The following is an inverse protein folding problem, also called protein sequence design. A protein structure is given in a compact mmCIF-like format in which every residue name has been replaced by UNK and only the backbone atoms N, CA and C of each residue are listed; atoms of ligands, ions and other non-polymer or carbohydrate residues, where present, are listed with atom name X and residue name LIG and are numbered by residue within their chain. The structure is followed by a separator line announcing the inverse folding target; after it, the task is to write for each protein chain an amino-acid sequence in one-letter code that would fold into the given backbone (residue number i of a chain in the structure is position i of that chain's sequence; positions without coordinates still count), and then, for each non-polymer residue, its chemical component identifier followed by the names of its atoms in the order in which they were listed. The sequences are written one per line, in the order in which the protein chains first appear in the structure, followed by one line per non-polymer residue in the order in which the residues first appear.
data_IF_371255651526
#
_entry.id   IF_371255651526
#
_cell.length_a   1.000
_cell.length_b   1.000
_cell.length_c   1.000
_cell.angle_alpha   90.00
_cell.angle_beta   90.00
_cell.angle_gamma   90.00
#
_symmetry.space_group_name_H-M   'P 1'
#
loop_
_entity.id
_entity.type
_entity.pdbx_description
1 polymer ?
#
# COMPACT_ATOMS: atom_id res chain seq x y z
N UNK A 1 -3.70 28.73 19.89
CA UNK A 1 -3.73 27.64 19.03
C UNK A 1 -4.17 26.69 19.25
N UNK A 2 -5.85 26.05 18.24
CA UNK A 2 -6.29 24.82 18.49
C UNK A 2 -5.78 23.85 17.44
N UNK A 3 -5.61 22.84 17.80
CA UNK A 3 -5.38 21.62 17.33
C UNK A 3 -6.52 21.30 16.44
N UNK A 4 -6.29 21.07 15.24
CA UNK A 4 -7.12 19.82 14.28
C UNK A 4 -6.88 18.73 14.46
N UNK A 5 -8.15 17.93 14.93
CA UNK A 5 -7.34 16.30 15.23
C UNK A 5 -8.91 15.66 14.21
N UNK A 6 -8.60 14.69 13.33
CA UNK A 6 -9.18 14.67 12.06
C UNK A 6 -9.63 12.86 12.60
N UNK A 7 -11.02 12.82 12.44
CA UNK A 7 -11.44 11.15 12.61
C UNK A 7 -11.93 10.62 11.19
N UNK A 8 -12.36 9.31 11.77
CA UNK A 8 -13.04 9.04 10.45
C UNK A 8 -14.03 9.41 9.57
N UNK A 9 -15.15 9.79 10.55
CA UNK A 9 -15.87 10.74 9.90
C UNK A 9 -15.58 12.28 9.16
N UNK A 10 -14.66 12.20 9.24
CA UNK A 10 -13.66 13.37 8.41
C UNK A 10 -13.16 13.11 6.98
N UNK A 11 -13.02 11.48 7.04
CA UNK A 11 -12.24 11.03 5.78
C UNK A 11 -13.00 10.35 5.08
N UNK A 12 -12.95 10.31 3.66
CA UNK A 12 -13.54 9.66 2.31
C UNK A 12 -12.79 8.24 1.70
N UNK A 13 -12.95 6.94 2.66
CA UNK A 13 -12.25 6.45 2.01
C UNK A 13 -12.74 5.62 0.45
N UNK A 14 -13.91 6.28 -0.40
CA UNK A 14 -13.85 6.01 -1.93
C UNK A 14 -12.96 6.57 -2.59
N UNK A 15 -12.26 7.59 -2.32
CA UNK A 15 -11.29 8.18 -3.02
C UNK A 15 -9.96 7.53 -3.15
N UNK A 16 -9.71 6.59 -2.26
CA UNK A 16 -8.64 5.36 -2.48
C UNK A 16 -9.27 4.01 -2.93
N UNK A 17 -10.02 3.41 -2.55
CA UNK A 17 -10.67 2.52 -3.31
C UNK A 17 -10.66 2.27 -5.01
N UNK A 18 -11.44 2.94 -5.59
CA UNK A 18 -11.29 2.63 -6.81
C UNK A 18 -9.84 3.28 -7.39
N UNK A 19 -8.75 3.51 -6.78
CA UNK A 19 -7.26 3.39 -7.41
C UNK A 19 -6.14 2.27 -6.96
N UNK A 20 -5.71 2.17 -7.71
CA UNK A 20 -4.12 1.20 -7.37
C UNK A 20 -3.08 1.67 -6.54
N UNK A 21 -2.69 1.76 -5.08
CA UNK A 21 -1.93 2.50 -4.69
C UNK A 21 -0.32 0.90 -4.54
N UNK A 22 0.52 1.74 -4.95
CA UNK A 22 2.12 1.30 -5.03
C UNK A 22 2.66 1.15 -3.68
N UNK A 23 3.27 0.66 -2.93
CA UNK A 23 4.01 0.55 -1.77
C UNK A 23 5.18 -0.16 -2.25
N UNK A 24 5.96 0.83 -1.98
CA UNK A 24 8.10 0.82 -2.40
C UNK A 24 8.55 -0.12 -1.27
N UNK A 25 8.38 -1.34 -1.25
CA UNK A 25 9.03 -1.22 0.11
C UNK A 25 8.46 -2.40 1.01
N UNK A 26 8.94 -3.60 1.14
CA UNK A 26 7.97 -4.12 2.54
C UNK A 26 8.64 -4.11 3.87
N UNK A 27 8.76 -3.63 4.66
CA UNK A 27 9.51 -3.63 5.64
C UNK A 27 8.37 -3.10 7.25
N UNK A 28 9.00 -2.44 8.30
CA UNK A 28 7.60 -2.77 9.23
C UNK A 28 6.73 -1.37 8.74
N UNK A 29 6.84 -0.35 7.88
CA UNK A 29 6.04 0.72 7.98
C UNK A 29 5.05 0.46 6.40
N UNK A 30 5.85 -0.89 5.30
CA UNK A 30 5.34 -0.76 4.21
C UNK A 30 4.29 -2.10 4.48
N UNK A 31 4.68 -3.14 5.05
CA UNK A 31 3.86 -4.04 5.48
C UNK A 31 2.38 -3.71 5.93
N UNK A 32 3.10 -2.77 7.30
CA UNK A 32 1.80 -1.95 7.83
C UNK A 32 0.73 -1.62 7.06
N UNK A 33 1.03 -0.43 6.04
CA UNK A 33 0.49 0.17 5.28
C UNK A 33 -0.55 -0.90 4.24
N UNK A 34 0.60 -2.13 3.22
CA UNK A 34 -0.43 -2.57 2.56
C UNK A 34 -1.03 -3.02 2.73
N UNK A 35 -0.71 -4.16 3.95
CA UNK A 35 -2.17 -5.19 5.26
C UNK A 35 -3.34 -3.98 5.15
N UNK A 36 -2.81 -3.33 5.76
CA UNK A 36 -4.12 -1.89 6.36
C UNK A 36 -4.98 -1.25 5.13
N UNK A 37 -4.32 -0.93 4.02
CA UNK A 37 -4.83 -0.62 3.03
C UNK A 37 -5.72 -1.78 2.15
N UNK A 38 -5.47 -3.01 1.90
CA UNK A 38 -5.53 -4.21 1.66
C UNK A 38 -7.05 -4.38 2.04
N UNK A 39 -7.23 -4.62 3.90
CA UNK A 39 -8.30 -4.59 4.35
C UNK A 39 -8.95 -4.03 4.37
N UNK A 40 -8.79 -2.60 4.11
CA UNK A 40 -9.67 -1.07 3.65
C UNK A 40 -10.31 -1.32 2.77
N UNK A 41 -9.93 -2.40 1.65
CA UNK A 41 -10.74 -2.68 0.04
C UNK A 41 -10.14 -1.95 -0.97
N UNK A 42 -8.42 -1.31 -0.58
CA UNK A 42 -7.75 -0.74 -1.66
C UNK A 42 -6.96 -1.80 -2.52
N UNK A 43 -6.93 -1.41 -3.40
CA UNK A 43 -6.06 -2.10 -4.76
C UNK A 43 -4.65 -1.93 -4.23
N UNK A 44 -3.94 -2.75 -4.42
CA UNK A 44 -2.76 -2.69 -3.69
C UNK A 44 -1.63 -3.55 -3.69
N UNK A 45 -0.39 -3.21 -4.98
CA UNK A 45 0.84 -3.45 -5.00
C UNK A 45 2.28 -3.48 -4.41
N UNK A 46 2.70 -4.37 -4.04
CA UNK A 46 4.37 -3.98 -3.29
C UNK A 46 5.39 -3.82 -4.34
N UNK A 47 5.87 -2.61 -4.84
CA UNK A 47 7.10 -3.07 -5.63
C UNK A 47 8.20 -3.08 -5.20
N UNK A 48 9.22 -4.40 -5.11
CA UNK A 48 10.09 -4.50 -5.01
C UNK A 48 11.41 -4.93 -5.98
N UNK A 49 12.66 -4.93 -5.63
CA UNK A 49 13.91 -4.94 -6.09
C UNK A 49 13.82 -6.02 -6.49
N UNK A 50 14.87 -7.12 -7.61
CA UNK A 50 14.98 -7.85 -7.84
C UNK A 50 15.93 -9.10 -6.65
N UNK A 51 15.07 -10.16 -6.11
CA UNK A 51 15.66 -10.59 -5.08
C UNK A 51 16.00 -10.17 -3.61
N UNK A 52 14.55 -9.41 -3.28
CA UNK A 52 14.63 -8.64 -1.88
C UNK A 52 14.04 -9.92 -1.24
N UNK A 53 14.69 -9.86 -0.15
CA UNK A 53 14.40 -10.82 0.73
C UNK A 53 12.73 -10.92 1.75
N UNK A 54 12.12 -9.63 1.46
CA UNK A 54 10.75 -9.08 2.03
C UNK A 54 9.79 -10.07 1.16
N UNK A 55 10.48 -10.82 -0.28
CA UNK A 55 9.21 -11.19 -1.39
C UNK A 55 8.61 -12.59 -0.70
N UNK A 56 8.79 -12.99 0.42
CA UNK A 56 8.92 -14.17 1.18
C UNK A 56 7.37 -13.96 2.15
N UNK A 57 7.85 -12.76 2.68
CA UNK A 57 6.61 -12.04 3.80
C UNK A 57 5.66 -11.59 2.69
N UNK A 58 5.78 -11.26 1.35
CA UNK A 58 4.62 -10.09 0.93
C UNK A 58 4.02 -11.83 0.38
N UNK A 59 4.36 -12.56 -0.49
CA UNK A 59 3.62 -14.30 -0.61
C UNK A 59 2.87 -14.98 0.44
N UNK A 60 3.15 -14.86 1.88
CA UNK A 60 2.78 -15.06 2.88
C UNK A 60 1.77 -14.51 3.78
N UNK A 61 1.62 -13.05 3.83
CA UNK A 61 0.68 -11.92 3.64
C UNK A 61 -0.32 -12.08 2.56
N UNK A 62 0.06 -12.74 1.39
CA UNK A 62 -0.81 -12.71 0.06
C UNK A 62 -0.98 -11.55 -0.36
N UNK A 63 0.23 -10.93 -0.54
CA UNK A 63 0.25 -9.65 -1.38
C UNK A 63 0.64 -9.67 -2.28
N UNK A 64 0.55 -8.95 -3.53
CA UNK A 64 0.95 -8.81 -4.99
C UNK A 64 2.30 -8.31 -4.79
N UNK A 65 3.29 -8.73 -5.54
CA UNK A 65 4.42 -8.19 -5.81
C UNK A 65 4.75 -7.60 -6.98
N UNK A 66 4.96 -6.38 -7.86
CA UNK A 66 5.85 -6.35 -9.08
C UNK A 66 7.10 -5.67 -8.78
N UNK A 67 7.89 -5.70 -10.34
CA UNK A 67 8.99 -4.51 -10.31
C UNK A 67 8.60 -3.31 -10.46
N UNK A 68 9.36 -2.32 -9.55
CA UNK A 68 9.29 -0.98 -8.67
C UNK A 68 8.76 -0.25 -9.54
N UNK A 69 9.19 -0.62 -11.19
CA UNK A 69 8.54 0.65 -12.61
C UNK A 69 7.68 -0.23 -12.70
N UNK A 70 7.15 -1.27 -13.10
CA UNK A 70 5.94 -1.72 -12.78
C UNK A 70 4.77 -1.69 -12.12
N UNK A 71 4.92 -1.69 -10.90
CA UNK A 71 4.32 -0.98 -9.35
C UNK A 71 3.65 0.09 -9.86
N UNK A 72 4.93 1.55 -10.06
CA UNK A 72 4.83 2.72 -10.00
C UNK A 72 3.82 2.92 -11.69
N UNK A 73 4.27 2.52 -12.69
CA UNK A 73 3.17 2.91 -13.83
C UNK A 73 1.48 2.42 -13.90
N UNK A 74 1.28 1.74 -13.16
CA UNK A 74 -0.05 1.64 -12.92
C UNK A 74 -0.86 1.96 -11.41
N UNK A 75 -0.70 2.56 -10.84
CA UNK A 75 -0.56 3.49 -8.99
C UNK A 75 -0.79 4.87 -9.49
N UNK A 76 -1.73 5.53 -8.43
CA UNK A 76 -2.00 6.54 -8.99
C UNK A 76 -2.21 7.39 -6.98
N UNK A 77 -0.90 6.26 -6.74
CA UNK A 77 -0.70 6.90 -5.35
C UNK A 77 0.98 5.76 -5.39
N UNK A 78 1.82 6.08 -4.55
CA UNK A 78 3.47 5.51 -4.60
C UNK A 78 3.71 5.83 -3.15
#
# INVERSE_FOLDING_TARGET
MSLNVYFDKDADPVLLRDRRVAVLGYGAQGRAHALNLRDSGVDVVVGLRSGSLSRDACARDGIEVAAIEAAVAGAAVV
#
